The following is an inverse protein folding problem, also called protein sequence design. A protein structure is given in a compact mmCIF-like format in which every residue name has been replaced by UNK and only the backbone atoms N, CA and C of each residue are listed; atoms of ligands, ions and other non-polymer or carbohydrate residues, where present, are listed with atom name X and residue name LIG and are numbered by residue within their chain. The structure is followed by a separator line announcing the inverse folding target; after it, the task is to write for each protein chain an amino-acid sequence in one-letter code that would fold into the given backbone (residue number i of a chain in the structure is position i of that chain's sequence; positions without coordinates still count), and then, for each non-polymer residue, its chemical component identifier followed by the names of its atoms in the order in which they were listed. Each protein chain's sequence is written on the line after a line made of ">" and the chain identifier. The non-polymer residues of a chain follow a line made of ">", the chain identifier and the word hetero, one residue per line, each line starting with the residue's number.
data_IF_285507179267
#
_entry.id   IF_285507179267
#
_cell.length_a   1.000
_cell.length_b   1.000
_cell.length_c   1.000
_cell.angle_alpha   90.00
_cell.angle_beta   90.00
_cell.angle_gamma   90.00
#
_symmetry.space_group_name_H-M   'P 1'
#
loop_
_entity.id
_entity.type
_entity.pdbx_description
1 polymer ?
#
# COMPACT_ATOMS: atom_id res chain seq x y z
N UNK A 1 19.57 -10.64 11.26
CA UNK A 1 20.42 -9.93 11.83
C UNK A 1 19.12 -8.48 11.97
N UNK A 2 19.75 -8.07 13.25
CA UNK A 2 19.16 -6.78 13.44
C UNK A 2 19.50 -5.65 12.35
N UNK A 3 17.80 -5.04 12.07
CA UNK A 3 18.44 -4.10 10.70
C UNK A 3 17.65 -2.43 11.32
N UNK A 4 18.13 -1.63 11.41
CA UNK A 4 17.45 -0.84 12.35
C UNK A 4 16.33 -0.47 10.58
N UNK A 5 15.02 0.16 11.36
CA UNK A 5 14.24 1.01 10.53
C UNK A 5 13.78 2.54 11.20
N UNK A 6 13.71 3.30 10.46
CA UNK A 6 13.19 4.84 10.73
C UNK A 6 11.77 4.77 10.32
N UNK A 7 10.55 4.63 10.90
CA UNK A 7 9.33 5.13 10.29
C UNK A 7 9.26 6.39 9.84
N UNK A 8 8.78 6.58 8.73
CA UNK A 8 8.67 7.82 8.18
C UNK A 8 7.58 8.94 9.12
N UNK A 9 7.11 10.20 8.70
CA UNK A 9 6.34 10.91 9.14
C UNK A 9 4.62 10.76 8.40
N UNK A 10 3.92 10.72 9.05
CA UNK A 10 2.34 10.30 8.42
C UNK A 10 2.72 11.14 7.35
N UNK A 11 2.18 11.10 6.10
CA UNK A 11 1.72 11.99 4.60
C UNK A 11 0.73 12.45 5.13
N UNK A 12 0.11 13.97 4.46
CA UNK A 12 -0.70 14.88 4.66
C UNK A 12 -2.27 14.40 4.50
N UNK A 13 -2.27 13.20 4.08
CA UNK A 13 -3.33 12.31 3.33
C UNK A 13 -3.61 11.48 4.76
N UNK A 14 -2.70 11.45 6.23
CA UNK A 14 -2.94 10.27 6.52
C UNK A 14 -2.73 11.08 8.33
N UNK A 15 -2.62 12.34 8.15
CA UNK A 15 -2.05 13.42 9.13
C UNK A 15 -3.34 13.02 10.47
N UNK A 16 -4.30 12.27 10.17
CA UNK A 16 -5.22 11.65 11.54
C UNK A 16 -5.22 10.27 12.21
N UNK A 17 -4.32 9.42 11.30
CA UNK A 17 -4.38 8.16 11.74
C UNK A 17 -3.80 8.24 13.41
N UNK A 18 -3.52 7.19 14.17
CA UNK A 18 -3.46 6.90 15.52
C UNK A 18 -1.71 6.53 15.39
N UNK A 19 -1.09 6.10 14.41
CA UNK A 19 0.64 5.61 14.29
C UNK A 19 0.68 4.68 12.85
N UNK A 20 1.48 4.25 13.20
CA UNK A 20 2.35 3.06 12.45
C UNK A 20 1.68 1.96 12.56
N UNK A 21 1.79 0.64 12.09
CA UNK A 21 1.97 -0.95 12.24
C UNK A 21 2.81 -1.46 10.98
N UNK A 22 3.80 -1.86 11.71
CA UNK A 22 4.69 -2.93 11.17
C UNK A 22 4.91 -4.14 11.15
N UNK A 23 5.07 -4.90 10.10
CA UNK A 23 5.26 -6.36 9.98
C UNK A 23 6.26 -6.12 9.51
N UNK A 24 6.56 -7.43 8.64
CA UNK A 24 7.29 -8.29 7.76
C UNK A 24 6.87 -9.56 7.71
N UNK A 25 7.21 -9.92 6.15
CA UNK A 25 7.04 -11.21 5.82
C UNK A 25 8.37 -11.56 5.19
N UNK A 26 8.87 -12.91 5.49
CA UNK A 26 9.68 -13.69 4.49
C UNK A 26 9.13 -15.11 4.48
N UNK A 27 10.37 -15.89 3.30
CA UNK A 27 9.77 -17.44 3.30
C UNK A 27 10.35 -18.25 4.55
N UNK A 28 11.45 -17.73 5.48
CA UNK A 28 11.96 -18.57 6.52
C UNK A 28 10.97 -17.30 7.84
N UNK A 29 10.49 -16.62 8.27
CA UNK A 29 9.07 -16.57 8.97
C UNK A 29 8.76 -15.04 9.01
N UNK A 30 7.72 -14.64 9.45
CA UNK A 30 7.28 -13.23 9.54
C UNK A 30 7.16 -13.08 10.82
N UNK A 31 7.09 -11.30 11.50
CA UNK A 31 7.17 -11.01 12.51
C UNK A 31 6.14 -9.67 12.56
N UNK A 32 5.84 -8.80 13.78
CA UNK A 32 5.10 -7.79 13.60
C UNK A 32 3.37 -8.66 14.26
N UNK A 33 2.40 -7.84 14.71
CA UNK A 33 2.69 -6.62 14.49
C UNK A 33 3.27 -5.80 15.56
N UNK A 34 3.86 -4.92 15.12
CA UNK A 34 4.45 -3.47 15.92
C UNK A 34 3.95 -2.46 16.00
N UNK A 35 3.22 -1.52 17.12
CA UNK A 35 2.98 -0.22 16.49
C UNK A 35 4.07 0.71 17.42
N UNK A 36 4.00 1.78 16.42
CA UNK A 36 4.90 2.89 16.41
C UNK A 36 4.63 4.18 16.26
N UNK A 37 4.94 5.04 17.19
CA UNK A 37 4.64 6.63 16.47
C UNK A 37 4.74 7.31 15.03
N UNK A 38 4.94 8.19 14.27
CA UNK A 38 5.66 8.40 13.54
C UNK A 38 7.00 9.13 13.59
N UNK A 39 8.27 8.85 12.92
CA UNK A 39 9.22 8.81 12.80
C UNK A 39 10.21 8.32 14.03
N UNK A 40 9.50 7.39 14.73
CA UNK A 40 10.29 6.39 15.13
C UNK A 40 11.01 5.62 14.70
N UNK A 41 12.34 4.93 15.59
CA UNK A 41 13.27 4.40 15.09
C UNK A 41 13.07 3.52 15.89
N UNK A 42 12.82 1.58 14.73
CA UNK A 42 12.79 0.65 15.88
C UNK A 42 13.60 -0.74 15.42
N UNK A 43 14.23 -1.70 15.68
CA UNK A 43 15.18 -1.97 15.22
C UNK A 43 14.19 -3.66 15.00
N UNK A 44 14.69 -4.11 13.88
CA UNK A 44 13.82 -5.69 13.09
C UNK A 44 15.03 -6.53 12.99
N UNK A 45 14.53 -8.02 13.59
CA UNK A 45 15.24 -9.17 13.14
C UNK A 45 14.85 -9.64 11.97
N UNK A 46 15.33 -9.49 10.79
CA UNK A 46 15.35 -9.54 9.58
C UNK A 46 16.54 -10.97 9.12
N UNK A 47 16.02 -11.85 8.07
CA UNK A 47 16.90 -12.97 7.52
C UNK A 47 18.20 -12.35 7.11
N UNK A 48 19.06 -13.25 7.60
CA UNK A 48 20.72 -12.80 6.84
C UNK A 48 21.13 -12.64 6.16
N UNK A 49 20.16 -14.34 4.83
CA UNK A 49 20.33 -14.63 3.58
C UNK A 49 19.22 -14.73 2.69
N UNK A 50 18.37 -14.71 3.54
CA UNK A 50 16.92 -14.38 2.78
C UNK A 50 16.47 -13.34 2.58
N UNK A 51 15.45 -13.05 1.83
CA UNK A 51 14.59 -12.02 1.76
C UNK A 51 13.35 -11.53 2.31
N UNK A 52 12.83 -10.18 2.77
CA UNK A 52 12.08 -10.22 3.43
C UNK A 52 11.13 -8.50 2.76
N UNK A 53 9.89 -8.43 3.06
CA UNK A 53 8.88 -7.61 2.52
C UNK A 53 8.92 -6.74 3.90
N UNK A 54 9.01 -5.70 4.17
CA UNK A 54 8.52 -4.86 5.46
C UNK A 54 7.92 -3.54 5.29
N UNK A 55 6.67 -4.07 6.03
CA UNK A 55 5.05 -2.82 5.57
C UNK A 55 4.93 -2.44 6.93
N UNK A 56 4.67 -1.34 6.57
CA UNK A 56 4.20 -0.11 7.47
C UNK A 56 2.95 0.37 7.07
N UNK A 57 1.61 0.44 8.05
CA UNK A 57 0.36 0.64 7.22
C UNK A 57 0.21 1.70 8.56
N UNK A 58 -0.08 3.05 8.01
CA UNK A 58 -1.28 3.86 9.08
C UNK A 58 -2.58 3.18 9.33
N UNK A 59 -2.84 3.47 10.67
CA UNK A 59 -4.25 2.94 11.64
C UNK A 59 -4.99 3.64 11.70
N UNK A 60 -6.15 3.75 11.65
CA UNK A 60 -7.19 4.56 12.05
C UNK A 60 -8.22 3.19 12.86
N UNK A 61 -7.89 3.45 13.91
CA UNK A 61 -8.69 2.24 14.90
C UNK A 61 -8.54 0.99 14.32
N UNK A 62 -9.48 0.84 13.90
CA UNK A 62 -10.07 -1.01 13.41
C UNK A 62 -9.69 -0.96 11.88
N UNK A 63 -9.01 0.17 11.22
CA UNK A 63 -8.91 0.23 9.48
C UNK A 63 -7.06 0.39 9.28
N UNK A 64 -6.60 0.06 8.17
CA UNK A 64 -5.71 0.20 7.81
C UNK A 64 -5.47 0.23 6.32
N UNK A 65 -4.33 1.72 6.50
CA UNK A 65 -4.13 1.93 4.77
C UNK A 65 -3.23 0.85 4.00
N UNK A 66 -3.29 1.23 2.85
CA UNK A 66 -2.11 0.13 2.25
C UNK A 66 -0.52 0.68 2.40
N UNK A 67 0.14 -0.30 2.68
CA UNK A 67 1.88 -0.33 3.45
C UNK A 67 2.17 0.93 2.47
N UNK A 68 3.09 2.06 3.28
CA UNK A 68 4.09 2.07 2.94
C UNK A 68 5.09 1.04 3.21
N UNK A 69 6.17 0.73 2.62
CA UNK A 69 7.06 -0.58 2.81
C UNK A 69 8.82 -0.37 2.42
N UNK A 70 9.56 -1.67 2.81
CA UNK A 70 10.68 -1.57 2.02
C UNK A 70 10.87 -3.20 1.81
N UNK A 71 11.47 -3.40 0.74
CA UNK A 71 12.02 -5.04 0.59
C UNK A 71 13.52 -4.72 0.93
N UNK A 72 13.69 -5.91 1.67
CA UNK A 72 14.69 -6.56 2.27
C UNK A 72 15.37 -7.34 1.54
N UNK A 73 16.68 -7.99 1.23
CA UNK A 73 17.79 -6.11 1.69
C UNK A 73 17.67 -5.31 0.23
N UNK A 74 16.89 -5.21 -0.70
CA UNK A 74 17.26 -4.43 -2.24
C UNK A 74 16.58 -3.55 -2.05
N UNK A 75 16.43 -3.05 -0.62
CA UNK A 75 15.67 -1.32 -0.16
C UNK A 75 16.57 -1.30 0.57
N UNK A 76 18.03 -1.80 0.93
CA UNK A 76 18.80 -1.50 1.90
C UNK A 76 19.52 -0.26 1.16
N UNK A 77 19.56 1.00 1.89
CA UNK A 77 20.42 2.17 1.63
C UNK A 77 22.38 1.74 2.68
N UNK A 78 22.96 2.70 1.35
CA UNK A 78 24.53 1.96 2.24
C UNK A 78 24.55 2.71 3.71
N UNK A 79 23.73 3.17 4.07
CA UNK A 79 23.69 3.58 5.20
C UNK A 79 23.18 2.54 6.37
N UNK A 80 22.63 1.60 5.69
CA UNK A 80 22.38 0.28 6.71
C UNK A 80 20.74 0.32 7.17
N UNK A 81 20.25 1.42 7.15
CA UNK A 81 18.95 1.80 8.01
C UNK A 81 17.43 1.38 6.31
N UNK A 82 16.25 1.08 6.95
CA UNK A 82 15.71 0.74 6.22
C UNK A 82 14.78 2.03 6.32
N UNK A 83 14.19 2.97 5.52
CA UNK A 83 13.32 3.62 5.42
C UNK A 83 11.92 3.50 4.58
N UNK A 84 10.49 3.00 5.46
CA UNK A 84 9.71 2.52 4.55
C UNK A 84 9.22 3.58 3.90
N UNK A 85 8.97 3.56 2.46
CA UNK A 85 8.45 4.67 1.60
C UNK A 85 7.08 4.13 0.81
N UNK A 86 6.21 5.35 -0.06
CA UNK A 86 4.78 4.62 -0.54
C UNK A 86 5.34 3.96 -1.91
N UNK A 87 6.73 4.34 -2.11
CA UNK A 87 7.02 3.52 -3.63
C UNK A 87 7.30 1.73 -3.33
N UNK A 88 8.47 1.84 -2.10
CA UNK A 88 9.04 0.49 -1.17
C UNK A 88 7.57 0.06 -0.87
N UNK A 89 6.36 0.04 -0.41
CA UNK A 89 5.77 -0.28 -0.10
C UNK A 89 4.71 -1.42 -1.32
N UNK A 90 4.62 -0.55 -2.76
CA UNK A 90 3.91 -1.03 -3.91
C UNK A 90 4.90 -2.74 -3.94
N UNK A 91 6.59 -2.04 -3.92
CA UNK A 91 7.01 -3.41 -4.18
C UNK A 91 7.68 -4.40 -3.09
N UNK A 92 7.29 -3.47 -1.54
CA UNK A 92 7.37 -4.66 -0.89
C UNK A 92 5.77 -5.67 -0.51
N UNK A 93 4.95 -5.44 -1.08
CA UNK A 93 3.84 -5.84 -1.52
C UNK A 93 3.69 -6.92 -2.72
N UNK A 94 4.59 -6.61 -3.85
CA UNK A 94 4.62 -7.59 -4.68
C UNK A 94 5.44 -9.06 -3.68
N UNK A 95 6.78 -8.25 -3.14
CA UNK A 95 7.37 -9.66 -2.89
C UNK A 95 6.40 -9.94 -1.54
N UNK A 96 5.72 -9.62 -0.80
CA UNK A 96 5.02 -10.48 0.27
C UNK A 96 3.86 -11.69 -0.30
N UNK A 97 3.30 -11.60 -1.46
CA UNK A 97 2.54 -12.15 -2.26
C UNK A 97 3.72 -13.28 -3.19
N UNK A 98 4.95 -13.00 -3.44
CA UNK A 98 5.79 -14.35 -3.29
C UNK A 98 6.54 -14.96 -2.35
N UNK A 99 6.55 -14.53 -1.54
CA UNK A 99 6.57 -15.38 0.12
C UNK A 99 5.77 -16.09 0.30
N UNK A 100 4.35 -15.50 0.29
CA UNK A 100 3.10 -16.57 0.37
C UNK A 100 3.15 -17.41 -0.32
N UNK A 101 2.77 -17.23 -1.11
CA UNK A 101 2.85 -18.26 -2.49
C UNK A 101 4.13 -19.16 -2.35
N UNK A 102 5.13 -19.13 -1.22
CA UNK A 102 6.39 -20.30 -1.13
C UNK A 102 7.37 -20.19 -2.16
N UNK A 103 7.81 -18.90 -2.28
CA UNK A 103 8.20 -18.78 -2.94
C UNK A 103 9.58 -17.95 -2.27
N UNK A 104 10.99 -18.59 -2.18
CA UNK A 104 12.18 -18.04 -1.56
C UNK A 104 12.52 -16.55 -1.42
N UNK A 105 12.36 -15.94 -2.75
CA UNK A 105 13.08 -14.97 -3.47
C UNK A 105 12.07 -14.60 -4.69
N UNK A 106 12.30 -13.02 -4.47
CA UNK A 106 11.55 -12.43 -5.89
C UNK A 106 13.01 -12.29 -6.75
N UNK A 107 12.30 -12.69 -8.30
CA UNK A 107 13.35 -12.83 -8.96
C UNK A 107 13.61 -10.97 -9.75
N UNK A 108 12.68 -9.64 -9.24
CA UNK A 108 12.88 -8.37 -9.57
C UNK A 108 14.04 -8.05 -9.30
N UNK A 109 14.34 -6.62 -9.44
CA UNK A 109 14.83 -5.67 -8.90
C UNK A 109 13.61 -5.14 -8.58
N UNK A 110 13.07 -5.28 -6.84
CA UNK A 110 12.05 -4.46 -6.86
C UNK A 110 12.29 -2.84 -6.55
N UNK A 111 13.32 -2.55 -6.28
CA UNK A 111 13.82 -0.79 -6.16
C UNK A 111 13.25 0.07 -7.28
N UNK A 112 13.58 -0.65 -8.98
CA UNK A 112 13.42 -0.55 -10.41
C UNK A 112 11.72 -0.58 -10.20
N UNK A 113 11.16 -1.86 -10.25
CA UNK A 113 9.97 -1.41 -10.14
C UNK A 113 9.10 -0.76 -9.47
N UNK A 114 9.34 -0.28 -8.20
CA UNK A 114 8.98 0.22 -8.00
C UNK A 114 8.56 2.47 -8.15
N UNK A 115 9.86 3.00 -8.97
CA UNK A 115 10.08 3.59 -9.76
C UNK A 115 9.71 3.32 -10.80
N UNK A 116 9.44 2.36 -11.56
CA UNK A 116 8.68 2.35 -12.83
C UNK A 116 7.42 2.47 -12.91
N UNK A 117 6.60 2.13 -11.35
CA UNK A 117 5.33 1.97 -11.47
C UNK A 117 4.66 3.60 -10.86
N UNK A 118 5.99 4.58 -10.05
CA UNK A 118 5.56 5.92 -9.94
C UNK A 118 5.25 6.73 -11.26
N UNK A 119 6.70 6.26 -12.03
CA UNK A 119 7.10 7.03 -13.00
C UNK A 119 5.43 6.77 -14.33
N UNK A 120 4.55 5.54 -14.30
CA UNK A 120 3.66 5.73 -15.40
C UNK A 120 2.31 4.96 -14.90
N UNK A 121 2.49 4.97 -13.68
CA UNK A 121 0.79 5.64 -13.18
C UNK A 121 0.42 6.50 -12.12
N UNK A 122 -0.50 6.93 -12.08
CA UNK A 122 -1.11 8.29 -11.06
C UNK A 122 -0.94 7.59 -9.70
N UNK A 123 -1.09 6.87 -9.29
CA UNK A 123 -0.92 6.11 -8.69
C UNK A 123 -0.63 4.13 -8.41
N UNK A 124 0.55 3.75 -8.06
CA UNK A 124 0.82 2.46 -8.41
C UNK A 124 -0.18 1.73 -8.37
N UNK A 125 -1.08 1.83 -6.70
CA UNK A 125 -2.08 0.66 -6.65
C UNK A 125 -3.32 0.87 -7.59
N UNK A 126 -3.13 1.81 -8.23
CA UNK A 126 -4.06 1.02 -9.87
C UNK A 126 -4.39 -0.28 -9.95
N UNK A 127 -2.87 -1.08 -10.13
CA UNK A 127 -2.71 -2.60 -10.69
C UNK A 127 -2.13 -2.95 -9.24
N UNK A 128 -2.96 -4.19 -8.79
CA UNK A 128 -3.16 -4.49 -7.55
C UNK A 128 -1.77 -5.47 -7.62
N UNK A 129 -0.32 -5.14 -6.75
CA UNK A 129 0.70 -6.06 -7.12
C UNK A 129 1.10 -7.63 -7.26
N UNK A 130 -0.27 -8.18 -6.67
CA UNK A 130 0.08 -9.47 -6.38
C UNK A 130 -1.16 -10.32 -7.91
N UNK A 131 -1.56 -9.02 -8.56
CA UNK A 131 -1.97 -9.54 -9.78
C UNK A 131 -0.76 -9.56 -11.02
N UNK A 132 0.13 -9.41 -10.65
CA UNK A 132 1.69 -9.57 -11.49
C UNK A 132 2.58 -10.53 -10.74
N UNK A 133 2.41 -11.42 -9.76
CA UNK A 133 2.61 -12.54 -9.38
C UNK A 133 3.21 -13.24 -10.31
N UNK A 134 1.95 -14.09 -11.01
CA UNK A 134 2.49 -15.06 -11.59
C UNK A 134 3.04 -14.68 -12.89
N UNK A 135 3.08 -13.44 -13.40
CA UNK A 135 4.04 -12.66 -14.74
C UNK A 135 5.47 -12.75 -14.37
N UNK A 136 5.52 -12.81 -13.10
CA UNK A 136 7.10 -12.42 -12.34
C UNK A 136 7.81 -13.79 -12.39
N UNK A 137 6.57 -14.52 -11.50
CA UNK A 137 7.02 -16.07 -11.59
C UNK A 137 7.53 -17.09 -13.10
N UNK A 138 6.58 -16.51 -14.00
CA UNK A 138 6.75 -16.95 -14.92
C UNK A 138 8.24 -16.50 -15.91
N UNK A 139 9.00 -15.69 -15.71
CA UNK A 139 9.90 -14.67 -16.02
C UNK A 139 9.36 -14.22 -17.21
N UNK A 140 8.27 -13.65 -17.32
CA UNK A 140 7.42 -12.81 -18.96
C UNK A 140 6.62 -11.53 -18.38
N UNK A 141 7.32 -11.19 -16.86
CA UNK A 141 6.88 -9.65 -16.72
C UNK A 141 7.52 -8.99 -17.29
N UNK A 142 6.61 -7.66 -17.80
CA UNK A 142 6.99 -7.00 -19.25
C UNK A 142 6.53 -5.41 -18.16
N UNK A 143 7.56 -4.49 -18.95
CA UNK A 143 7.29 -2.96 -18.10
C UNK A 143 5.74 -2.16 -18.70
N UNK A 144 5.23 -2.98 -19.83
CA UNK A 144 3.90 -2.57 -20.43
C UNK A 144 2.99 -3.10 -19.78
N UNK A 145 2.64 -3.97 -18.60
CA UNK A 145 2.16 -4.22 -17.58
C UNK A 145 1.76 -3.27 -16.69
N UNK A 146 2.24 -2.53 -16.51
CA UNK A 146 2.08 -1.29 -15.98
C UNK A 146 1.85 -0.16 -16.42
N UNK A 147 0.64 -0.43 -17.47
CA UNK A 147 -0.47 0.37 -18.01
C UNK A 147 -1.60 0.77 -17.49
N UNK A 148 -1.28 2.41 -17.12
CA UNK A 148 -2.55 2.93 -16.50
C UNK A 148 -3.99 2.69 -17.04
N UNK A 149 -4.55 2.04 -16.52
CA UNK A 149 -5.93 1.66 -16.40
C UNK A 149 -6.52 3.00 -16.19
N UNK A 150 -8.00 3.03 -17.57
CA UNK A 150 -9.37 3.93 -17.56
C UNK A 150 -9.99 3.99 -16.41
N UNK A 151 -9.80 5.26 -15.57
CA UNK A 151 -10.57 5.65 -15.04
C UNK A 151 -12.06 5.88 -14.94
N UNK A 152 -13.07 5.78 -13.88
CA UNK A 152 -14.23 5.59 -13.73
C UNK A 152 -14.62 6.95 -12.92
N UNK A 153 -15.34 7.63 -13.16
CA UNK A 153 -16.35 8.77 -12.15
C UNK A 153 -17.46 8.19 -11.04
N UNK A 154 -17.03 8.09 -9.93
CA UNK A 154 -18.03 7.71 -9.11
C UNK A 154 -18.70 8.64 -8.22
N UNK A 155 -20.29 8.95 -8.06
CA UNK A 155 -20.88 9.61 -7.48
C UNK A 155 -21.31 8.96 -6.15
N UNK A 156 -20.78 9.39 -4.96
CA UNK A 156 -21.08 8.83 -3.83
C UNK A 156 -21.96 10.05 -2.81
N UNK A 157 -23.10 9.88 -1.99
CA UNK A 157 -23.54 10.33 -1.21
C UNK A 157 -23.79 9.44 0.16
N UNK A 158 -23.99 10.61 1.18
CA UNK A 158 -23.99 10.44 2.45
C UNK A 158 -23.12 10.22 3.27
N UNK A 159 -21.99 11.02 2.54
CA UNK A 159 -20.24 11.31 3.15
C UNK A 159 -20.41 12.24 4.36
N UNK A 160 -20.70 12.30 5.55
CA UNK A 160 -20.43 13.27 6.29
C UNK A 160 -19.27 14.33 6.76
N UNK A 161 -18.27 13.73 6.12
CA UNK A 161 -17.12 14.43 6.44
C UNK A 161 -15.96 14.03 5.70
N UNK A 162 -14.96 14.74 5.34
CA UNK A 162 -14.05 14.46 4.40
C UNK A 162 -12.79 13.30 5.11
N UNK A 163 -12.78 12.14 4.59
CA UNK A 163 -12.08 10.60 4.66
C UNK A 163 -10.67 10.75 3.73
N UNK A 164 -9.86 10.11 5.05
CA UNK A 164 -8.65 9.72 4.30
C UNK A 164 -8.49 8.63 3.37
N UNK A 165 -7.58 8.46 2.27
CA UNK A 165 -7.98 7.20 1.33
C UNK A 165 -6.70 6.61 1.52
N UNK A 166 -6.97 5.16 1.46
CA UNK A 166 -6.10 3.88 1.62
C UNK A 166 -4.63 4.13 1.11
N UNK A 167 -4.81 4.53 -0.10
CA UNK A 167 -3.73 4.93 -0.88
C UNK A 167 -3.12 5.69 -1.12
N UNK A 168 -1.69 6.11 -0.35
CA UNK A 168 -0.64 7.30 0.07
C UNK A 168 -0.19 7.90 -1.75
N UNK A 169 -1.14 8.12 -2.78
CA UNK A 169 -1.23 8.62 -3.55
C UNK A 169 -2.96 8.92 -4.00
N UNK A 170 -3.64 8.07 -3.28
CA UNK A 170 -5.14 8.50 -3.23
C UNK A 170 -5.29 10.13 -2.97
N UNK A 171 -6.64 10.55 -3.62
CA UNK A 171 -6.79 11.53 -2.85
C UNK A 171 -7.80 11.22 -2.13
N UNK A 172 -8.15 12.43 -0.64
CA UNK A 172 -9.17 12.11 0.15
C UNK A 172 -10.79 12.59 -0.49
N UNK A 173 -11.69 11.94 0.42
CA UNK A 173 -12.85 12.04 -0.08
C UNK A 173 -13.31 13.54 0.44
N UNK A 174 -13.30 14.19 -0.13
CA UNK A 174 -13.89 15.28 0.41
C UNK A 174 -15.80 15.45 0.12
N UNK A 175 -16.39 16.00 0.84
CA UNK A 175 -17.97 16.03 0.66
C UNK A 175 -18.00 17.36 0.36
N UNK A 176 -19.31 17.55 -0.28
CA UNK A 176 -19.78 19.03 -0.94
C UNK A 176 -20.73 19.30 0.47
N UNK A 177 -20.87 20.65 0.42
CA UNK A 177 -22.39 21.12 0.85
C UNK A 177 -23.64 19.81 1.04
N UNK A 178 -23.88 19.21 0.51
CA UNK A 178 -24.85 18.12 0.59
C UNK A 178 -24.00 16.76 0.85
N UNK A 179 -23.40 16.52 1.47
CA UNK A 179 -22.54 15.06 1.59
C UNK A 179 -22.27 14.44 0.45
N UNK A 180 -22.26 14.73 -0.38
CA UNK A 180 -21.80 14.04 -1.79
C UNK A 180 -20.59 14.29 -2.32
N UNK A 181 -19.63 12.96 -2.44
CA UNK A 181 -18.15 13.22 -2.76
C UNK A 181 -18.01 12.47 -4.59
N UNK A 182 -17.17 13.32 -5.70
CA UNK A 182 -17.25 12.48 -6.52
C UNK A 182 -15.72 11.94 -6.88
N UNK A 183 -15.53 10.92 -6.76
CA UNK A 183 -14.00 10.34 -6.85
C UNK A 183 -13.62 9.38 -7.94
N UNK A 184 -11.86 9.42 -8.38
CA UNK A 184 -12.20 8.84 -9.63
C UNK A 184 -11.59 7.67 -9.93
N UNK A 185 -11.88 7.01 -10.23
CA UNK A 185 -10.95 5.36 -9.58
C UNK A 185 -10.92 4.63 -10.83
N UNK A 186 -9.76 3.83 -10.43
CA UNK A 186 -9.58 2.68 -11.41
C UNK A 186 -10.42 1.27 -11.09
N UNK A 187 -10.34 0.76 -12.10
CA UNK A 187 -11.41 -1.01 -11.60
C UNK A 187 -10.10 -1.76 -11.06
N UNK A 188 -10.69 -2.52 -10.62
CA UNK A 188 -9.90 -3.85 -9.75
C UNK A 188 -9.52 -4.33 -8.68
N UNK A 189 -9.68 -3.19 -7.64
CA UNK A 189 -9.67 -3.16 -6.80
C UNK A 189 -11.05 -2.17 -5.62
N UNK A 190 -11.00 -3.13 -4.35
CA UNK A 190 -11.59 -2.34 -3.66
C UNK A 190 -10.87 -1.25 -2.62
N UNK A 191 -11.41 0.17 -2.70
CA UNK A 191 -10.45 1.31 -2.49
C UNK A 191 -11.05 1.84 -1.11
N UNK A 192 -10.76 2.31 -0.16
CA UNK A 192 -10.95 2.66 0.84
C UNK A 192 -10.56 4.14 1.38
N UNK A 193 -11.81 4.94 2.18
CA UNK A 193 -11.34 6.00 2.75
C UNK A 193 -11.86 5.81 4.37
N UNK A 194 -10.96 6.36 5.51
CA UNK A 194 -11.36 5.80 7.02
C UNK A 194 -11.25 7.52 7.39
N UNK A 195 -11.55 7.45 8.33
CA UNK A 195 -11.92 9.00 9.37
C UNK A 195 -12.86 8.95 10.01
N UNK A 196 -12.47 9.55 11.71
CA UNK A 196 -13.63 9.70 12.27
C UNK A 196 -14.59 8.50 12.82
N UNK A 197 -14.39 7.12 12.67
CA UNK A 197 -15.30 6.28 12.97
C UNK A 197 -15.62 5.82 11.69
N UNK A 198 -15.95 6.12 10.41
CA UNK A 198 -16.80 6.14 9.11
C UNK A 198 -15.48 5.33 8.06
N UNK A 199 -16.06 4.05 7.60
CA UNK A 199 -15.13 3.69 5.99
C UNK A 199 -15.99 3.89 5.33
N UNK A 200 -15.62 4.34 3.94
CA UNK A 200 -16.08 4.20 2.65
C UNK A 200 -15.24 3.43 1.81
N UNK A 201 -16.29 2.09 1.56
CA UNK A 201 -15.68 1.47 0.74
C UNK A 201 -15.81 1.13 -1.03
N UNK A 202 -15.56 1.16 -2.01
CA UNK A 202 -15.79 1.44 -3.28
C UNK A 202 -14.94 0.52 -3.89
N UNK A 203 -15.50 -0.01 -5.13
CA UNK A 203 -15.31 -1.33 -5.68
C UNK A 203 -15.76 -0.38 -7.64
N UNK A 204 -15.02 -1.04 -8.63
CA UNK A 204 -15.83 -0.62 -9.90
C UNK A 204 -15.05 -1.28 -10.50
N UNK A 205 -16.09 -2.41 -10.91
CA UNK A 205 -16.14 -3.47 -12.28
C UNK A 205 -15.25 -3.57 -13.18
N UNK A 206 -14.80 -4.18 -14.12
CA UNK A 206 -14.27 -4.02 -15.37
C UNK A 206 -15.01 -3.81 -16.52
N UNK A 207 -16.33 -3.54 -15.73
CA UNK A 207 -17.20 -2.36 -16.96
C UNK A 207 -17.62 -1.63 -16.50
N UNK A 208 -17.17 -0.74 -15.71
CA UNK A 208 -17.43 -0.05 -15.01
C UNK A 208 -18.53 0.40 -14.17
N UNK A 209 -18.87 -1.13 -13.58
CA UNK A 209 -20.42 -0.83 -12.68
C UNK A 209 -19.41 -0.05 -10.98
N UNK A 210 -20.28 0.65 -10.41
CA UNK A 210 -20.07 1.29 -9.15
C UNK A 210 -20.47 0.89 -8.10
N UNK A 211 -19.92 0.00 -7.08
CA UNK A 211 -20.50 -0.40 -6.17
C UNK A 211 -20.16 -0.18 -4.72
N UNK A 212 -20.55 0.95 -3.66
CA UNK A 212 -19.81 1.05 -3.04
C UNK A 212 -20.54 0.93 -1.36
N UNK A 213 -20.34 0.88 0.04
CA UNK A 213 -20.83 1.30 1.19
C UNK A 213 -20.11 1.71 2.10
N UNK A 214 -20.71 2.70 3.06
CA UNK A 214 -20.35 3.23 4.16
C UNK A 214 -20.71 2.97 5.13
N UNK A 215 -19.87 2.50 5.89
CA UNK A 215 -19.95 2.47 7.31
C UNK A 215 -19.42 3.29 8.02
N UNK A 216 -20.60 3.32 9.33
CA UNK A 216 -20.39 4.64 10.37
C UNK A 216 -20.04 4.36 11.70
N UNK A 217 -19.44 4.91 12.93
CA UNK A 217 -19.64 4.45 14.02
C UNK A 217 -20.89 4.07 15.15
#
# INVERSE_FOLDING_TARGET
>A
MTVPVVLPDLPPAWADADGWELSWLSSDGSGGPVRAAPGSALELRLPRGGEAAVLCRAVYGNSMTLPYGAPWPQGLPDDGTLRPSAAGGYAASLAAAFYRAGCETCPLDLPRLAREAEARLADPWDIDPASLSPFVAGQHFRVDYLRAPARVQAAIGGVARALAPDSPWGRGAVPDGSGNVTLELAPGRVRRWMGGGYELAVSISSLGDVVWTLAGP
#
